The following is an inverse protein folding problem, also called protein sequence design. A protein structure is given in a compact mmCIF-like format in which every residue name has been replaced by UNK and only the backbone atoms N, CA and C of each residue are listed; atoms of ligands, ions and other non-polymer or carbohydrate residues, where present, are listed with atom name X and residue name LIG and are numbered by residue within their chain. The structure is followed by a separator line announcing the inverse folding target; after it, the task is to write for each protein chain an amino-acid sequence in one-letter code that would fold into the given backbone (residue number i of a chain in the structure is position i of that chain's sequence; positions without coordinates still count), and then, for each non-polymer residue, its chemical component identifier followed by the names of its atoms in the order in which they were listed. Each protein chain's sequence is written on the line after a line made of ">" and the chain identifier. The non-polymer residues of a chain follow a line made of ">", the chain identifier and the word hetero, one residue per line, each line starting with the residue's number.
data_IF_022808768100
#
_entry.id   IF_022808768100
#
_cell.length_a   1.000
_cell.length_b   1.000
_cell.length_c   1.000
_cell.angle_alpha   90.00
_cell.angle_beta   90.00
_cell.angle_gamma   90.00
#
_symmetry.space_group_name_H-M   'P 1'
#
loop_
_entity.id
_entity.type
_entity.pdbx_description
1 polymer ?
#
# COMPACT_ATOMS: atom_id res chain seq x y z
N UNK A 1 33.98 -15.73 39.42
CA UNK A 1 33.66 -14.84 40.43
C UNK A 1 32.06 -14.56 40.60
N UNK A 2 31.31 -15.34 41.04
CA UNK A 2 30.12 -15.48 42.24
C UNK A 2 29.71 -14.13 42.04
N UNK A 3 28.01 -13.84 42.38
CA UNK A 3 27.21 -15.13 43.27
C UNK A 3 25.83 -14.95 43.09
N UNK A 4 25.06 -15.85 42.88
CA UNK A 4 23.28 -15.79 43.04
C UNK A 4 23.34 -14.87 44.72
N UNK A 5 22.34 -14.09 44.26
CA UNK A 5 21.13 -13.91 46.13
C UNK A 5 19.91 -14.07 45.21
N UNK A 6 19.34 -15.15 45.66
CA UNK A 6 17.83 -14.88 45.79
C UNK A 6 17.74 -14.48 47.09
N UNK A 7 16.29 -13.49 46.92
CA UNK A 7 15.63 -13.29 47.91
C UNK A 7 13.83 -13.09 47.33
N UNK A 8 13.69 -13.57 48.56
CA UNK A 8 12.03 -14.23 48.10
C UNK A 8 10.56 -13.31 48.35
N UNK A 9 10.04 -13.64 47.29
CA UNK A 9 8.16 -13.60 47.50
C UNK A 9 7.60 -12.37 48.52
N UNK A 10 6.30 -11.52 47.53
CA UNK A 10 5.05 -11.36 47.11
C UNK A 10 4.54 -10.19 48.17
N UNK A 11 3.19 -9.51 47.98
CA UNK A 11 3.00 -8.44 46.99
C UNK A 11 2.21 -7.34 47.54
N UNK A 12 2.32 -6.37 46.92
CA UNK A 12 1.05 -5.48 46.96
C UNK A 12 1.61 -4.13 47.44
N UNK A 13 1.77 -3.11 46.30
CA UNK A 13 1.26 -1.60 46.31
C UNK A 13 1.24 -0.67 45.03
N UNK A 14 0.05 -0.14 45.03
CA UNK A 14 -0.83 0.06 43.85
C UNK A 14 0.42 1.52 43.27
N UNK A 15 0.09 1.03 41.16
CA UNK A 15 0.63 2.04 40.78
C UNK A 15 0.13 2.99 40.67
N UNK A 16 0.84 4.11 41.38
CA UNK A 16 0.06 5.67 41.35
C UNK A 16 0.34 6.21 39.48
N UNK A 17 -0.60 6.00 38.82
CA UNK A 17 -0.34 6.79 37.24
C UNK A 17 -0.14 7.86 37.23
N UNK A 18 1.07 8.29 37.39
CA UNK A 18 1.42 10.07 37.59
C UNK A 18 1.18 10.21 36.06
N UNK A 19 0.40 11.27 36.03
CA UNK A 19 0.16 11.99 34.89
C UNK A 19 0.36 13.51 34.86
N UNK A 20 2.01 13.40 33.46
CA UNK A 20 2.69 14.48 33.95
C UNK A 20 1.68 15.62 32.78
N UNK A 21 1.35 16.85 33.28
CA UNK A 21 0.67 17.90 32.44
C UNK A 21 2.07 18.66 32.18
N UNK A 22 1.53 19.60 31.13
CA UNK A 22 2.51 20.68 30.08
C UNK A 22 3.13 20.21 29.38
N UNK A 23 4.07 20.72 28.34
CA UNK A 23 2.76 21.90 27.73
C UNK A 23 3.45 22.11 26.22
N UNK A 24 2.25 23.18 25.72
CA UNK A 24 2.15 23.60 24.47
C UNK A 24 2.58 23.23 23.35
N UNK A 25 1.65 23.56 22.28
CA UNK A 25 1.95 22.92 20.60
C UNK A 25 0.72 23.76 20.16
N UNK A 26 1.43 25.14 19.62
CA UNK A 26 0.44 25.98 18.56
C UNK A 26 -0.82 25.74 18.26
N UNK A 27 -1.92 26.51 18.29
CA UNK A 27 -2.90 26.35 18.03
C UNK A 27 -3.35 26.06 16.41
N UNK A 28 -3.95 24.65 16.44
CA UNK A 28 -4.34 24.14 15.44
C UNK A 28 -5.75 24.73 14.61
N UNK A 29 -5.73 25.02 13.83
CA UNK A 29 -7.31 25.77 13.11
C UNK A 29 -8.19 25.03 13.45
N UNK A 30 -9.38 25.69 14.41
CA UNK A 30 -10.56 24.92 14.85
C UNK A 30 -11.10 24.13 13.55
N UNK A 31 -10.90 23.09 13.67
CA UNK A 31 -12.25 22.29 12.82
C UNK A 31 -13.48 22.39 13.41
N UNK A 32 -13.83 23.17 12.80
CA UNK A 32 -15.26 23.54 13.04
C UNK A 32 -16.22 22.94 12.12
N UNK A 33 -16.16 21.71 12.58
CA UNK A 33 -17.29 20.26 12.60
C UNK A 33 -18.14 20.02 13.75
N UNK A 34 -18.93 21.04 14.04
CA UNK A 34 -20.15 21.02 15.13
C UNK A 34 -20.47 20.06 14.80
N UNK A 35 -20.60 18.60 15.54
CA UNK A 35 -21.12 17.52 15.29
C UNK A 35 -22.90 17.73 15.89
N UNK A 36 -23.17 17.99 15.18
CA UNK A 36 -25.17 18.24 15.11
C UNK A 36 -25.44 17.30 14.13
N UNK A 37 -26.59 16.47 15.23
CA UNK A 37 -27.49 15.48 14.82
C UNK A 37 -27.36 14.54 13.42
N UNK A 38 -28.38 13.46 13.31
CA UNK A 38 -27.90 12.13 12.84
C UNK A 38 -28.09 12.99 11.34
N UNK A 39 -27.24 13.86 9.99
CA UNK A 39 -27.41 14.12 8.77
C UNK A 39 -27.19 13.20 8.47
N UNK A 40 -28.23 13.11 7.37
CA UNK A 40 -27.81 11.94 5.88
C UNK A 40 -26.39 12.67 5.25
N UNK A 41 -25.72 11.50 4.73
CA UNK A 41 -24.44 12.31 4.80
C UNK A 41 -24.87 12.97 2.80
N UNK A 42 -24.20 14.19 2.72
CA UNK A 42 -24.35 14.73 1.41
C UNK A 42 -22.64 14.86 1.04
N UNK A 43 -22.96 13.96 -0.58
CA UNK A 43 -21.82 13.65 -1.96
C UNK A 43 -21.36 14.71 -1.88
N UNK A 44 -21.85 16.05 -1.73
CA UNK A 44 -21.57 17.11 -2.59
C UNK A 44 -20.47 18.18 -1.47
N UNK A 45 -20.51 17.93 -0.02
CA UNK A 45 -20.28 18.33 1.19
C UNK A 45 -18.82 17.73 1.78
N UNK A 46 -18.42 16.82 1.08
CA UNK A 46 -16.93 15.60 0.78
C UNK A 46 -16.27 16.90 -0.16
N UNK A 47 -15.27 17.23 -0.25
CA UNK A 47 -13.81 17.88 -1.11
C UNK A 47 -13.62 16.24 -1.65
N UNK A 48 -13.93 15.48 -1.95
CA UNK A 48 -13.52 14.23 -2.32
C UNK A 48 -14.01 13.79 -3.67
N UNK A 49 -14.00 13.80 -4.84
CA UNK A 49 -15.01 13.59 -5.79
C UNK A 49 -15.05 11.43 -5.76
N UNK A 50 -15.85 10.97 -5.52
CA UNK A 50 -16.43 9.50 -5.58
C UNK A 50 -16.27 9.43 -7.17
N UNK A 51 -15.26 9.29 -7.99
CA UNK A 51 -14.90 8.40 -8.79
C UNK A 51 -14.14 7.39 -8.41
N UNK A 52 -13.87 6.39 -9.15
CA UNK A 52 -13.08 5.25 -9.47
C UNK A 52 -11.94 5.53 -10.29
N UNK A 53 -11.33 6.24 -9.36
CA UNK A 53 -9.64 7.19 -9.68
C UNK A 53 -8.68 6.58 -9.21
N UNK A 54 -8.34 5.20 -9.32
CA UNK A 54 -7.59 4.84 -8.78
C UNK A 54 -5.97 5.05 -9.01
N UNK A 55 -5.73 5.09 -10.33
CA UNK A 55 -4.39 5.98 -10.78
C UNK A 55 -4.51 7.70 -10.94
N UNK A 56 -3.39 8.63 -9.87
CA UNK A 56 -3.35 9.66 -10.09
C UNK A 56 -2.74 9.90 -11.62
N UNK A 57 -2.88 9.17 -11.69
CA UNK A 57 -1.70 9.77 -13.29
C UNK A 57 -2.63 9.50 -14.21
N UNK A 58 -3.86 9.50 -14.44
CA UNK A 58 -4.96 9.90 -15.19
C UNK A 58 -5.58 11.45 -14.62
N UNK A 59 -5.52 11.54 -13.10
CA UNK A 59 -5.84 13.13 -12.84
C UNK A 59 -5.04 14.20 -13.36
N UNK A 60 -3.76 14.37 -13.69
CA UNK A 60 -2.85 15.11 -13.99
C UNK A 60 -1.94 14.52 -14.75
N UNK A 61 -1.97 15.21 -16.03
CA UNK A 61 -1.14 15.43 -16.95
C UNK A 61 0.55 15.79 -16.57
N UNK A 62 1.05 15.36 -15.15
CA UNK A 62 2.17 15.49 -14.60
C UNK A 62 3.11 14.26 -14.45
N UNK A 63 4.66 14.80 -14.62
CA UNK A 63 5.23 13.61 -13.88
C UNK A 63 5.26 12.67 -12.76
N UNK A 64 6.16 11.63 -12.65
CA UNK A 64 5.78 10.89 -11.63
C UNK A 64 5.37 11.59 -9.88
N UNK A 65 4.30 11.72 -9.48
CA UNK A 65 4.31 12.49 -8.43
C UNK A 65 4.94 11.98 -7.35
N UNK A 66 5.63 13.05 -6.38
CA UNK A 66 6.34 12.75 -5.30
C UNK A 66 5.38 12.19 -4.27
N UNK A 67 5.86 11.40 -3.67
CA UNK A 67 4.97 10.93 -2.18
C UNK A 67 4.72 11.75 -1.51
N UNK A 68 3.88 11.63 -0.67
CA UNK A 68 3.52 12.23 0.20
C UNK A 68 4.24 12.93 1.82
N UNK A 69 4.89 13.79 2.01
CA UNK A 69 5.48 13.92 3.10
C UNK A 69 5.22 13.89 4.45
N UNK A 70 5.25 13.37 5.23
CA UNK A 70 4.74 13.29 6.56
C UNK A 70 5.48 14.70 7.55
N UNK A 71 4.53 15.52 7.64
CA UNK A 71 4.95 16.65 7.94
C UNK A 71 4.99 16.51 9.28
N UNK A 72 6.57 16.63 9.81
CA UNK A 72 7.50 16.86 11.37
C UNK A 72 7.66 15.84 11.56
N UNK A 73 7.95 14.93 11.02
CA UNK A 73 9.24 13.95 10.80
C UNK A 73 10.17 14.61 9.94
N UNK A 74 11.27 15.01 10.78
CA UNK A 74 12.34 15.96 10.13
C UNK A 74 13.28 14.30 10.06
N UNK A 75 13.53 14.28 8.55
CA UNK A 75 14.70 13.40 8.36
C UNK A 75 16.15 13.76 8.94
N UNK A 76 16.15 14.09 10.61
CA UNK A 76 17.26 13.29 11.25
C UNK A 76 18.63 12.74 10.47
N UNK A 77 19.46 13.53 10.02
CA UNK A 77 20.34 13.45 8.66
C UNK A 77 20.61 12.41 7.90
N UNK A 78 20.56 10.94 8.99
CA UNK A 78 20.54 9.89 8.72
C UNK A 78 19.77 9.21 7.61
N UNK A 79 18.77 9.47 7.79
CA UNK A 79 17.72 8.85 6.60
C UNK A 79 17.04 9.58 5.32
N UNK A 80 18.00 11.45 5.31
CA UNK A 80 17.39 12.14 4.26
C UNK A 80 17.30 11.03 3.08
N UNK A 81 18.97 10.81 2.87
CA UNK A 81 19.13 10.62 1.23
C UNK A 81 18.13 9.54 0.59
N UNK A 82 17.82 7.98 2.06
CA UNK A 82 17.10 7.35 1.64
C UNK A 82 15.23 7.90 1.17
N UNK A 83 15.23 8.79 1.88
CA UNK A 83 14.09 9.43 1.12
C UNK A 83 14.00 10.16 -0.15
N UNK A 84 15.30 10.76 -0.38
CA UNK A 84 14.92 11.27 -1.55
C UNK A 84 14.67 10.59 -2.54
N UNK A 85 15.71 9.28 -2.38
CA UNK A 85 15.71 8.20 -3.21
C UNK A 85 14.14 7.40 -3.20
N UNK A 86 13.47 7.22 -2.01
CA UNK A 86 12.49 6.78 -2.01
C UNK A 86 10.98 8.00 -2.38
N UNK A 87 11.24 9.28 -2.66
CA UNK A 87 10.03 10.47 -2.93
C UNK A 87 9.33 10.30 -3.98
N UNK A 88 9.85 9.17 -5.09
CA UNK A 88 8.98 9.38 -6.27
C UNK A 88 8.37 8.12 -6.40
N UNK A 89 7.25 8.16 -6.75
CA UNK A 89 6.10 6.63 -7.66
C UNK A 89 7.23 6.48 -8.95
N UNK A 90 6.90 4.87 -9.10
CA UNK A 90 7.53 3.97 -10.03
C UNK A 90 6.73 4.67 -11.25
N UNK A 91 7.10 5.30 -12.63
CA UNK A 91 6.56 5.10 -14.12
C UNK A 91 6.02 4.24 -14.80
N UNK A 92 4.65 4.97 -14.67
CA UNK A 92 3.68 3.80 -15.57
C UNK A 92 4.11 4.02 -17.49
N UNK A 93 5.23 4.19 -17.71
CA UNK A 93 5.34 4.39 -19.12
C UNK A 93 5.72 2.91 -19.84
N UNK A 94 5.73 2.56 -20.71
CA UNK A 94 5.66 1.00 -21.02
C UNK A 94 7.05 0.56 -21.11
N UNK A 95 8.23 1.79 -21.57
CA UNK A 95 9.58 1.16 -21.35
C UNK A 95 10.00 0.92 -19.52
N UNK A 96 9.44 1.42 -18.97
CA UNK A 96 9.13 1.62 -17.14
C UNK A 96 8.91 0.26 -16.81
N UNK A 97 7.37 0.05 -17.46
CA UNK A 97 7.09 -1.31 -17.18
C UNK A 97 8.04 -2.83 -17.26
N UNK A 98 8.24 -2.51 -19.01
CA UNK A 98 9.15 -3.72 -19.07
C UNK A 98 10.69 -3.96 -18.17
N UNK A 99 11.51 -2.54 -18.02
CA UNK A 99 12.04 -2.81 -17.05
C UNK A 99 12.09 -3.11 -15.44
N UNK A 100 10.82 -2.65 -15.34
CA UNK A 100 10.41 -3.24 -13.51
C UNK A 100 10.14 -5.22 -14.12
N UNK A 101 9.40 -5.65 -15.16
CA UNK A 101 9.23 -7.02 -15.67
C UNK A 101 10.50 -7.93 -14.92
N UNK A 102 11.54 -7.26 -16.04
CA UNK A 102 12.82 -7.62 -15.66
C UNK A 102 13.65 -7.60 -14.87
N UNK A 103 13.44 -7.16 -13.74
CA UNK A 103 14.04 -6.69 -12.71
C UNK A 103 13.45 -7.74 -11.79
N UNK A 104 12.28 -7.84 -11.64
CA UNK A 104 11.33 -8.72 -11.02
C UNK A 104 12.31 -10.04 -11.51
N UNK A 105 12.10 -10.56 -12.75
CA UNK A 105 13.00 -11.95 -12.91
C UNK A 105 14.13 -12.35 -12.57
N UNK A 106 14.96 -11.22 -12.87
CA UNK A 106 16.47 -11.12 -12.37
C UNK A 106 16.42 -11.48 -10.83
N UNK A 107 15.83 -10.74 -10.16
CA UNK A 107 16.09 -10.04 -8.16
C UNK A 107 15.03 -10.44 -7.78
N UNK A 108 13.98 -11.08 -8.24
CA UNK A 108 12.97 -11.37 -7.57
C UNK A 108 12.76 -13.10 -7.19
N UNK A 109 12.75 -13.38 -8.73
CA UNK A 109 12.79 -14.95 -9.14
C UNK A 109 13.97 -15.55 -9.33
N UNK A 110 15.33 -14.95 -9.39
CA UNK A 110 16.51 -15.56 -9.49
C UNK A 110 16.63 -16.26 -10.52
N UNK A 111 15.43 -15.84 -11.92
CA UNK A 111 15.63 -16.89 -13.15
C UNK A 111 17.38 -15.55 -13.70
N UNK A 112 17.33 -16.86 -14.78
CA UNK A 112 18.34 -16.46 -15.66
C UNK A 112 17.94 -16.02 -16.88
N UNK A 113 18.76 -15.31 -17.73
CA UNK A 113 18.08 -14.94 -19.09
C UNK A 113 17.90 -15.77 -20.20
N UNK A 114 18.20 -17.32 -19.58
CA UNK A 114 17.96 -18.57 -20.53
C UNK A 114 16.90 -19.46 -19.97
N UNK A 115 16.72 -19.32 -18.74
CA UNK A 115 15.41 -19.91 -17.69
C UNK A 115 14.51 -19.18 -17.76
N UNK A 116 13.37 -19.42 -18.49
CA UNK A 116 12.44 -18.30 -18.18
C UNK A 116 11.29 -19.37 -19.26
N UNK A 117 9.92 -19.47 -17.88
CA UNK A 117 8.88 -19.85 -18.27
C UNK A 117 7.54 -18.86 -18.23
N UNK A 118 6.63 -19.38 -18.90
CA UNK A 118 5.81 -18.29 -19.41
C UNK A 118 5.06 -17.99 -17.27
N UNK A 119 4.86 -19.51 -16.56
CA UNK A 119 4.47 -18.76 -15.43
C UNK A 119 5.36 -18.04 -14.58
N UNK A 120 6.70 -18.20 -14.99
CA UNK A 120 7.59 -16.87 -14.51
C UNK A 120 7.26 -15.26 -14.78
N UNK A 121 6.77 -15.38 -15.83
CA UNK A 121 6.41 -13.99 -17.18
C UNK A 121 5.29 -13.59 -15.82
N UNK A 122 4.34 -14.39 -15.55
CA UNK A 122 2.95 -14.02 -15.16
C UNK A 122 3.56 -13.84 -13.53
N UNK A 123 4.44 -14.15 -12.69
CA UNK A 123 4.97 -14.19 -11.71
C UNK A 123 5.25 -12.50 -11.30
N UNK A 124 6.33 -12.07 -12.52
CA UNK A 124 7.26 -11.20 -12.75
C UNK A 124 6.55 -9.64 -13.18
N UNK A 125 5.34 -10.12 -13.79
CA UNK A 125 4.03 -9.08 -14.36
C UNK A 125 3.81 -8.82 -12.86
N UNK A 126 3.15 -9.97 -12.42
CA UNK A 126 2.31 -9.89 -10.68
C UNK A 126 2.65 -9.09 -10.06
N UNK A 127 4.33 -9.34 -9.86
CA UNK A 127 5.51 -8.54 -8.64
C UNK A 127 5.74 -7.14 -9.52
N UNK A 128 5.84 -6.77 -10.75
CA UNK A 128 5.74 -5.18 -10.94
C UNK A 128 4.51 -4.67 -10.81
N UNK A 129 3.56 -4.97 -11.22
CA UNK A 129 2.16 -4.67 -10.18
C UNK A 129 1.81 -4.60 -8.54
N UNK A 130 2.46 -5.54 -8.16
CA UNK A 130 1.96 -5.52 -6.66
C UNK A 130 3.80 -4.48 -5.94
N UNK A 131 4.55 -4.33 -6.86
CA UNK A 131 5.21 -2.81 -6.01
C UNK A 131 4.75 -1.72 -6.51
N UNK A 132 4.03 -1.29 -7.22
CA UNK A 132 3.22 -0.26 -7.44
C UNK A 132 1.87 0.61 -6.26
N UNK A 133 1.40 -1.40 -6.02
CA UNK A 133 0.02 -1.40 -4.69
C UNK A 133 0.88 -1.00 -3.91
N UNK A 134 1.88 -1.72 -3.41
CA UNK A 134 2.56 -1.10 -2.30
C UNK A 134 2.89 0.28 -2.54
N UNK A 135 3.48 0.62 -2.60
CA UNK A 135 3.63 2.32 -2.75
C UNK A 135 2.41 3.23 -2.55
N UNK A 136 1.16 2.76 -2.67
CA UNK A 136 -0.05 2.96 -2.83
C UNK A 136 -0.69 2.66 -1.20
N UNK A 137 -0.49 1.49 -0.50
CA UNK A 137 -0.65 0.97 0.12
C UNK A 137 0.37 1.90 1.59
N UNK A 138 1.40 1.92 1.40
CA UNK A 138 2.55 2.30 2.63
C UNK A 138 1.92 4.10 2.93
N UNK A 139 1.53 4.42 1.70
CA UNK A 139 1.07 6.30 2.10
C UNK A 139 -0.19 5.80 2.50
N UNK A 140 -1.53 5.28 1.90
CA UNK A 140 -2.48 5.09 2.99
C UNK A 140 -2.54 4.65 4.22
N UNK A 141 -1.49 3.88 4.62
CA UNK A 141 -1.40 3.27 5.91
C UNK A 141 -0.77 4.37 6.67
N UNK A 142 0.25 5.17 6.36
CA UNK A 142 1.11 6.18 6.95
C UNK A 142 -0.13 7.38 7.44
N UNK A 143 -0.75 7.71 6.63
CA UNK A 143 -2.35 8.68 6.15
C UNK A 143 -3.09 8.11 7.57
N UNK A 144 -3.59 7.21 7.46
CA UNK A 144 -4.60 6.63 8.55
C UNK A 144 -3.75 6.78 10.40
N UNK A 145 -2.55 6.37 9.79
CA UNK A 145 -1.72 6.62 11.48
C UNK A 145 -1.90 7.68 11.98
N UNK A 146 -1.32 8.76 11.05
CA UNK A 146 -1.24 10.51 11.68
C UNK A 146 -2.54 10.77 11.58
N UNK A 147 -3.67 10.50 10.62
CA UNK A 147 -4.71 11.44 11.18
C UNK A 147 -5.90 10.67 12.00
N UNK A 148 -5.51 9.65 12.95
CA UNK A 148 -5.92 8.67 14.03
C UNK A 148 -7.12 8.39 13.84
N UNK A 149 -7.81 7.90 12.51
CA UNK A 149 -9.11 7.68 12.09
C UNK A 149 -9.78 6.80 12.61
N UNK A 150 -11.23 6.65 12.94
CA UNK A 150 -11.40 5.85 13.14
C UNK A 150 -11.70 4.41 12.47
N UNK A 151 -11.43 3.09 12.66
CA UNK A 151 -11.48 1.70 11.95
C UNK A 151 -12.14 1.23 11.82
N UNK A 152 -12.87 0.42 10.81
CA UNK A 152 -13.82 -0.64 10.68
C UNK A 152 -12.88 -1.83 10.44
N UNK A 153 -12.93 -2.86 11.12
CA UNK A 153 -12.32 -4.19 10.75
C UNK A 153 -13.54 -4.99 10.96
N UNK A 154 -13.72 -5.48 9.53
CA UNK A 154 -14.44 -6.61 8.88
C UNK A 154 -13.52 -8.22 9.05
N UNK A 155 -13.97 -8.86 9.97
CA UNK A 155 -14.13 -10.39 10.09
C UNK A 155 -15.07 -11.24 9.62
N UNK A 156 -14.47 -12.17 8.28
CA UNK A 156 -15.03 -12.98 8.16
C UNK A 156 -14.55 -14.23 8.04
N UNK A 157 -14.72 -15.55 8.13
CA UNK A 157 -14.20 -17.14 7.67
C UNK A 157 -13.93 -17.53 6.36
N UNK A 158 -14.60 -16.59 5.24
CA UNK A 158 -14.56 -16.98 3.92
C UNK A 158 -13.95 -15.55 3.38
N UNK A 159 -13.22 -15.76 2.27
CA UNK A 159 -13.04 -14.54 1.50
C UNK A 159 -13.04 -15.37 0.16
N UNK A 160 -14.05 -14.63 -0.78
CA UNK A 160 -14.12 -14.59 -2.89
C UNK A 160 -13.12 -13.83 -2.92
N UNK A 161 -11.73 -13.72 -3.16
CA UNK A 161 -11.18 -12.75 -3.86
C UNK A 161 -11.22 -12.83 -5.57
N UNK A 162 -10.89 -14.46 -5.45
CA UNK A 162 -10.77 -14.42 -7.03
C UNK A 162 -9.67 -13.91 -7.82
N UNK A 163 -9.14 -13.94 -9.03
CA UNK A 163 -8.32 -13.80 -9.74
C UNK A 163 -7.62 -12.03 -9.26
N UNK A 164 -6.52 -11.83 -8.85
CA UNK A 164 -6.38 -10.65 -8.53
C UNK A 164 -5.41 -9.54 -9.58
N UNK A 165 -5.26 -10.41 -10.62
CA UNK A 165 -4.15 -9.54 -11.15
C UNK A 165 -5.01 -8.81 -12.32
N UNK A 166 -5.81 -9.25 -12.84
CA UNK A 166 -6.45 -8.52 -13.65
C UNK A 166 -7.31 -7.02 -12.73
N UNK A 167 -7.75 -7.53 -11.81
CA UNK A 167 -8.79 -6.39 -11.09
C UNK A 167 -7.85 -5.41 -10.58
N UNK A 168 -6.09 -5.77 -10.57
CA UNK A 168 -5.25 -4.56 -10.10
C UNK A 168 -4.79 -3.59 -11.06
N UNK A 169 -4.54 -4.40 -12.23
CA UNK A 169 -4.48 -3.51 -13.39
C UNK A 169 -5.39 -2.59 -13.87
N UNK A 170 -6.89 -3.37 -14.15
CA UNK A 170 -7.92 -1.89 -14.04
C UNK A 170 -7.89 -1.15 -13.30
N UNK A 171 -8.22 -1.58 -11.75
CA UNK A 171 -8.19 -0.64 -10.31
C UNK A 171 -6.36 0.51 -10.79
N UNK A 172 -5.61 -0.44 -11.48
CA UNK A 172 -4.46 1.17 -11.56
C UNK A 172 -4.51 1.62 -12.58
N UNK A 173 -5.21 1.59 -13.84
CA UNK A 173 -5.88 1.99 -15.25
C UNK A 173 -4.31 1.51 -16.23
N UNK A 174 -3.67 0.68 -15.38
CA UNK A 174 -2.63 -0.02 -15.83
C UNK A 174 -2.21 -0.82 -17.01
N UNK A 175 -3.61 -1.17 -17.54
CA UNK A 175 -4.18 -2.24 -18.75
C UNK A 175 -3.54 -2.52 -19.81
N UNK A 176 -3.45 -0.90 -20.65
CA UNK A 176 -2.68 -0.97 -21.53
C UNK A 176 -1.47 -0.65 -21.66
N UNK A 177 -0.84 -0.13 -20.38
CA UNK A 177 0.37 -0.10 -20.65
C UNK A 177 0.95 -1.34 -20.43
N UNK A 178 0.95 -2.51 -19.61
CA UNK A 178 1.24 -3.61 -19.66
C UNK A 178 0.84 -4.67 -20.49
N UNK A 179 -0.35 -4.25 -21.33
CA UNK A 179 -0.67 -5.07 -22.81
C UNK A 179 0.85 -4.94 -23.47
N UNK A 180 1.41 -3.60 -23.54
CA UNK A 180 1.95 -3.21 -24.62
C UNK A 180 3.08 -3.60 -24.02
N UNK A 181 3.56 -3.44 -22.88
CA UNK A 181 5.15 -3.98 -22.60
C UNK A 181 5.30 -5.28 -22.46
N UNK A 182 4.36 -5.97 -22.24
CA UNK A 182 3.98 -7.81 -22.69
C UNK A 182 4.10 -8.25 -23.98
N UNK A 183 3.49 -7.38 -24.63
CA UNK A 183 4.10 -7.77 -26.44
C UNK A 183 4.93 -7.32 -27.09
N UNK A 184 5.78 -6.33 -26.42
CA UNK A 184 6.96 -6.03 -26.60
C UNK A 184 7.96 -6.83 -25.99
N UNK A 185 8.09 -7.57 -25.12
CA UNK A 185 8.47 -8.95 -24.52
C UNK A 185 8.10 -9.96 -24.68
N UNK A 186 7.25 -9.70 -26.15
CA UNK A 186 6.88 -11.36 -26.78
C UNK A 186 6.07 -12.29 -26.07
N UNK A 187 5.15 -11.73 -25.14
CA UNK A 187 4.40 -12.54 -24.55
C UNK A 187 2.63 -11.36 -24.62
N UNK A 188 1.57 -12.52 -24.76
CA UNK A 188 0.20 -11.84 -24.80
C UNK A 188 -0.16 -12.20 -23.14
N UNK A 189 -0.71 -11.36 -22.44
CA UNK A 189 -1.43 -10.52 -21.27
C UNK A 189 -2.63 -11.51 -21.21
N UNK A 190 -3.44 -12.15 -22.09
CA UNK A 190 -4.25 -13.04 -22.20
C UNK A 190 -3.88 -14.18 -21.85
N UNK A 191 -2.77 -15.02 -22.20
CA UNK A 191 -2.25 -16.25 -21.76
C UNK A 191 -1.64 -15.91 -20.25
N UNK A 192 -1.36 -15.18 -19.98
CA UNK A 192 -0.80 -14.58 -18.27
C UNK A 192 -2.00 -14.96 -17.30
N UNK A 193 -2.91 -15.02 -17.76
CA UNK A 193 -4.02 -14.36 -16.83
C UNK A 193 -4.82 -16.22 -16.52
N UNK A 194 -4.18 -17.46 -17.16
CA UNK A 194 -4.17 -18.43 -17.07
C UNK A 194 -3.34 -19.28 -15.94
N UNK A 195 -2.33 -18.57 -15.82
CA UNK A 195 -1.46 -18.88 -14.93
C UNK A 195 -1.57 -18.78 -13.56
N UNK A 196 -2.63 -17.74 -13.44
CA UNK A 196 -3.20 -17.44 -12.20
C UNK A 196 -3.82 -18.25 -11.33
N UNK A 197 -3.25 -18.93 -9.96
CA UNK A 197 -4.43 -19.58 -9.22
C UNK A 197 -5.27 -18.75 -8.62
N UNK A 198 -6.96 -19.18 -8.82
CA UNK A 198 -7.62 -18.60 -7.26
C UNK A 198 -7.30 -19.16 -6.26
N UNK A 199 -7.23 -18.06 -5.21
CA UNK A 199 -6.52 -18.20 -3.68
C UNK A 199 -8.41 -19.00 -3.09
N UNK A 200 -7.96 -20.20 -2.85
CA UNK A 200 -8.57 -20.92 -2.09
C UNK A 200 -9.04 -20.38 -0.55
N UNK A 201 -9.62 -19.25 -0.34
CA UNK A 201 -9.61 -18.49 0.60
C UNK A 201 -11.13 -18.45 1.61
N UNK A 202 -11.87 -18.98 0.76
CA UNK A 202 -13.73 -19.54 0.24
C UNK A 202 -14.08 -20.99 -0.20
N UNK A 203 -14.95 -20.90 0.30
CA UNK A 203 -16.32 -21.75 -0.93
C UNK A 203 -17.11 -21.65 -0.98
N UNK A 204 -18.17 -20.46 -0.20
CA UNK A 204 -19.77 -20.59 -0.39
C UNK A 204 -19.77 -19.01 -0.79
N UNK A 205 -20.60 -18.50 -1.05
CA UNK A 205 -21.31 -17.06 -1.72
C UNK A 205 -21.43 -15.81 -0.13
N UNK A 206 -21.06 -16.26 1.08
CA UNK A 206 -21.04 -15.28 2.04
C UNK A 206 -19.49 -14.60 1.91
N UNK A 207 -18.49 -15.08 1.32
CA UNK A 207 -17.25 -14.45 0.96
C UNK A 207 -17.22 -13.27 -0.15
N UNK A 208 -18.34 -13.45 -0.82
CA UNK A 208 -18.58 -13.03 -2.40
C UNK A 208 -18.94 -11.35 -2.56
#
# INVERSE_FOLDING_TARGET
>A
LQACSVRALLPGSPAHFCFKRGQGRAPQAPLTGRMTSPSVWDPNSANFDMRRKASYSLISDKAPMSRPHAAGKDADGKHAKLWELMQSYKANDVESVQKDIVSQVEYSLACTRFNFTDADAFRAAGFAVRDRLVESFNDTTTWYREQDVKRAYYLSAEYLLGRAFQNALVNLDLEQPFKEALLGLGYQMEDLFDHEADPGLGNGGLGR
#
